data_IF_704617118128
#
_entry.id   IF_704617118128
#
_cell.length_a   1.000
_cell.length_b   1.000
_cell.length_c   1.000
_cell.angle_alpha   90.00
_cell.angle_beta   90.00
_cell.angle_gamma   90.00
#
_symmetry.space_group_name_H-M   'P 1'
#
loop_
_entity.id
_entity.type
_entity.pdbx_description
1 polymer ?
#
# COMPACT_ATOMS: atom_id res chain seq x y z
N UNK A 1 -63.94 -15.81 -3.31
CA UNK A 1 -62.37 -15.92 -2.38
C UNK A 1 -61.03 -16.07 -3.34
N UNK A 2 -60.96 -17.23 -4.58
CA UNK A 2 -60.06 -17.69 -4.92
C UNK A 2 -59.10 -16.56 -5.98
N UNK A 3 -59.88 -15.19 -6.30
CA UNK A 3 -59.36 -14.33 -7.21
C UNK A 3 -58.39 -13.53 -6.24
N UNK A 4 -58.70 -13.41 -4.66
CA UNK A 4 -57.85 -12.62 -3.85
C UNK A 4 -56.38 -13.11 -3.55
N UNK A 5 -55.98 -14.31 -2.85
CA UNK A 5 -55.11 -14.80 -3.38
C UNK A 5 -54.46 -15.11 -4.32
N UNK A 6 -55.06 -15.13 -5.24
CA UNK A 6 -54.23 -15.35 -6.88
C UNK A 6 -53.15 -14.05 -6.71
N UNK A 7 -54.05 -12.57 -6.35
CA UNK A 7 -53.57 -11.32 -7.39
C UNK A 7 -52.68 -11.12 -6.18
N UNK A 8 -52.84 -11.54 -4.80
CA UNK A 8 -51.95 -11.58 -3.68
C UNK A 8 -50.38 -12.17 -3.96
N UNK A 9 -50.34 -13.25 -4.52
CA UNK A 9 -49.20 -14.11 -4.78
C UNK A 9 -48.50 -13.36 -5.77
N UNK A 10 -49.59 -12.71 -7.32
CA UNK A 10 -48.65 -12.25 -8.26
C UNK A 10 -47.67 -11.32 -7.74
N UNK A 11 -48.34 -10.46 -6.68
CA UNK A 11 -48.05 -9.12 -6.40
C UNK A 11 -46.68 -9.13 -5.14
N UNK A 12 -46.39 -10.72 -4.40
CA UNK A 12 -45.23 -10.81 -3.83
C UNK A 12 -44.12 -11.27 -4.45
N UNK A 13 -44.80 -12.10 -5.70
CA UNK A 13 -43.43 -12.37 -7.06
C UNK A 13 -42.74 -11.87 -7.33
N UNK A 14 -43.80 -10.47 -7.85
CA UNK A 14 -43.14 -9.23 -8.54
C UNK A 14 -42.32 -8.38 -8.00
N UNK A 15 -42.70 -8.46 -6.61
CA UNK A 15 -41.85 -7.50 -5.46
C UNK A 15 -40.23 -8.38 -5.68
N UNK A 16 -40.55 -9.67 -5.18
CA UNK A 16 -39.25 -10.40 -5.25
C UNK A 16 -38.75 -10.43 -6.40
N UNK A 17 -39.22 -10.27 -7.66
CA UNK A 17 -38.74 -10.22 -8.84
C UNK A 17 -37.64 -8.68 -8.74
N UNK A 18 -38.47 -8.45 -8.42
CA UNK A 18 -37.74 -6.62 -8.48
C UNK A 18 -36.44 -6.67 -7.69
N UNK A 19 -36.61 -6.90 -6.30
CA UNK A 19 -35.86 -7.26 -5.23
C UNK A 19 -34.18 -8.05 -5.77
N UNK A 20 -34.85 -9.39 -6.48
CA UNK A 20 -33.82 -9.82 -6.96
C UNK A 20 -33.28 -9.54 -8.31
N UNK A 21 -33.87 -8.69 -9.11
CA UNK A 21 -33.18 -7.84 -10.26
C UNK A 21 -32.15 -6.84 -9.17
N UNK A 22 -32.43 -6.32 -8.46
CA UNK A 22 -31.64 -4.79 -7.95
C UNK A 22 -30.22 -5.80 -7.68
N UNK A 23 -30.46 -6.65 -7.08
CA UNK A 23 -29.12 -7.88 -6.56
C UNK A 23 -27.88 -8.21 -8.13
N UNK A 24 -28.74 -7.79 -9.42
CA UNK A 24 -28.06 -7.85 -10.36
C UNK A 24 -28.14 -7.13 -11.10
N UNK A 25 -27.75 -5.77 -10.85
CA UNK A 25 -26.79 -4.93 -10.77
C UNK A 25 -25.27 -5.14 -10.83
N UNK A 26 -24.69 -6.03 -11.60
CA UNK A 26 -23.55 -5.90 -11.62
C UNK A 26 -22.76 -4.39 -11.83
N UNK A 27 -22.23 -3.88 -11.09
CA UNK A 27 -21.75 -2.27 -11.33
C UNK A 27 -20.98 -2.72 -12.01
N UNK A 28 -20.94 -2.51 -13.75
CA UNK A 28 -19.69 -2.27 -14.50
C UNK A 28 -18.96 -0.70 -13.54
N UNK A 29 -18.29 -1.42 -13.08
CA UNK A 29 -17.10 -0.57 -12.17
C UNK A 29 -16.18 0.06 -13.33
N UNK A 30 -16.68 0.92 -14.37
CA UNK A 30 -15.43 1.84 -15.42
C UNK A 30 -14.24 2.13 -14.25
N UNK A 31 -13.65 1.43 -14.33
CA UNK A 31 -11.77 1.95 -13.90
C UNK A 31 -11.38 3.13 -14.68
N UNK A 32 -10.88 4.21 -14.81
CA UNK A 32 -9.83 5.25 -15.06
C UNK A 32 -8.47 4.59 -15.45
N UNK A 33 -8.06 4.40 -16.66
CA UNK A 33 -6.79 3.97 -16.45
C UNK A 33 -5.75 5.02 -15.41
N UNK A 34 -4.74 4.65 -14.71
CA UNK A 34 -3.81 5.64 -14.35
C UNK A 34 -3.02 6.49 -15.43
N UNK A 35 -2.75 7.83 -15.31
CA UNK A 35 -2.24 8.41 -16.12
C UNK A 35 -0.93 8.09 -15.68
N UNK A 36 -0.09 7.78 -14.82
CA UNK A 36 1.47 7.34 -13.93
C UNK A 36 1.99 6.22 -14.15
N UNK A 37 0.92 5.26 -15.10
CA UNK A 37 1.84 3.68 -14.98
C UNK A 37 3.16 3.91 -15.87
N UNK A 38 4.32 2.78 -14.92
CA UNK A 38 5.74 2.79 -16.23
C UNK A 38 5.39 1.21 -17.11
N UNK A 39 6.55 1.18 -18.02
CA UNK A 39 6.52 -0.01 -18.45
C UNK A 39 7.52 -1.16 -17.44
N UNK A 40 6.80 -2.07 -17.73
CA UNK A 40 7.94 -3.44 -16.48
C UNK A 40 9.46 -2.99 -17.06
N UNK A 41 10.03 -3.26 -18.59
CA UNK A 41 11.62 -2.55 -18.83
C UNK A 41 11.72 -1.20 -17.72
N UNK A 42 10.71 -0.94 -17.69
CA UNK A 42 11.35 0.44 -16.98
C UNK A 42 11.29 0.21 -15.61
N UNK A 43 10.47 -0.21 -15.07
CA UNK A 43 10.32 -0.64 -13.54
C UNK A 43 11.78 -1.53 -13.05
N UNK A 44 11.98 -2.79 -14.05
CA UNK A 44 13.10 -3.10 -14.06
C UNK A 44 14.53 -2.30 -14.13
N UNK A 45 14.31 -1.40 -14.77
CA UNK A 45 16.11 -0.28 -15.10
C UNK A 45 15.71 0.19 -14.03
N UNK A 46 14.92 0.60 -13.01
CA UNK A 46 14.57 1.49 -11.52
C UNK A 46 14.87 0.40 -10.37
N UNK A 47 14.74 -0.61 -10.52
CA UNK A 47 15.11 -1.84 -9.46
C UNK A 47 16.62 -1.96 -9.37
N UNK A 48 17.07 -2.05 -10.82
CA UNK A 48 18.52 -2.45 -11.19
C UNK A 48 19.56 -0.88 -11.09
N UNK A 49 18.66 -0.01 -10.96
CA UNK A 49 19.57 0.73 -10.41
C UNK A 49 20.15 1.22 -8.81
N UNK A 50 18.35 0.88 -8.18
CA UNK A 50 18.04 0.81 -6.80
C UNK A 50 19.45 -0.30 -6.23
N UNK A 51 19.78 -1.08 -6.76
CA UNK A 51 20.46 -2.55 -5.93
C UNK A 51 21.68 -1.88 -6.38
N UNK A 52 22.21 -1.35 -7.21
CA UNK A 52 23.59 -1.01 -7.52
C UNK A 52 24.01 0.64 -6.99
N UNK A 53 23.02 1.03 -6.63
CA UNK A 53 23.62 2.54 -5.70
C UNK A 53 22.91 2.70 -4.62
N UNK A 54 22.06 2.75 -4.45
CA UNK A 54 21.57 2.76 -2.83
C UNK A 54 21.19 1.48 -2.26
N UNK A 55 20.90 0.33 -2.47
CA UNK A 55 20.44 -1.01 -1.57
C UNK A 55 21.71 -1.35 -1.48
N UNK A 56 23.09 -1.42 -2.05
CA UNK A 56 24.18 -1.80 -1.81
C UNK A 56 24.69 -0.81 -0.88
N UNK A 57 25.05 0.46 -0.66
CA UNK A 57 25.65 1.27 -0.21
C UNK A 57 25.23 1.18 1.56
N UNK A 58 23.70 1.03 1.62
CA UNK A 58 22.95 1.27 2.87
C UNK A 58 23.51 -0.26 3.40
N UNK A 59 23.27 -1.28 3.00
CA UNK A 59 23.75 -2.85 3.41
C UNK A 59 25.15 -2.94 3.44
N UNK A 60 26.36 -2.37 2.84
CA UNK A 60 27.43 -2.12 3.14
C UNK A 60 27.57 -1.67 4.71
N UNK A 61 26.95 -0.02 4.68
CA UNK A 61 27.04 0.56 6.39
C UNK A 61 26.49 -0.21 7.19
N UNK A 62 25.61 -0.63 6.70
CA UNK A 62 24.61 -1.83 8.01
C UNK A 62 25.61 -2.79 8.55
N UNK A 63 26.62 -3.36 8.00
CA UNK A 63 26.95 -4.19 8.02
C UNK A 63 28.37 -3.80 8.65
N UNK A 64 29.12 -3.04 8.29
CA UNK A 64 30.51 -2.33 8.24
C UNK A 64 30.63 -2.87 10.11
N UNK A 65 30.19 -2.64 11.18
CA UNK A 65 30.60 -2.70 12.39
C UNK A 65 30.74 -4.48 12.84
N UNK A 66 29.66 -5.52 11.89
CA UNK A 66 30.27 -7.02 11.68
C UNK A 66 31.72 -7.30 10.82
N UNK A 67 31.67 -6.28 10.18
CA UNK A 67 33.21 -6.72 9.11
C UNK A 67 34.32 -6.21 10.00
N UNK A 68 34.60 -5.23 10.72
CA UNK A 68 35.31 -4.02 11.64
C UNK A 68 35.55 -4.42 12.80
N UNK A 69 34.99 -6.26 13.53
CA UNK A 69 35.23 -6.86 14.86
C UNK A 69 35.25 -7.99 14.73
N UNK A 70 35.95 -8.61 13.27
CA UNK A 70 36.27 -10.02 13.03
C UNK A 70 37.61 -10.16 11.82
N UNK A 71 38.88 -9.70 12.47
CA UNK A 71 39.75 -10.17 11.49
C UNK A 71 39.83 -11.91 11.10
N UNK A 72 39.36 -11.90 9.62
CA UNK A 72 39.89 -13.28 9.18
C UNK A 72 38.84 -14.35 9.04
N UNK A 73 37.44 -14.29 9.21
CA UNK A 73 36.08 -14.74 9.06
C UNK A 73 35.64 -13.95 7.59
N UNK A 74 35.35 -15.03 6.27
CA UNK A 74 34.92 -14.82 5.97
C UNK A 74 32.91 -14.97 6.16
N UNK A 75 32.23 -13.82 6.34
CA UNK A 75 31.10 -13.86 6.41
C UNK A 75 30.17 -14.98 5.31
N UNK A 76 29.44 -15.77 5.65
CA UNK A 76 28.55 -16.18 5.17
C UNK A 76 27.50 -15.35 4.20
N UNK A 77 26.25 -15.04 3.31
CA UNK A 77 25.47 -14.48 3.04
C UNK A 77 24.16 -14.37 4.04
N UNK A 78 24.12 -15.51 4.87
CA UNK A 78 23.35 -15.63 5.86
C UNK A 78 23.46 -14.74 6.84
N UNK A 79 24.69 -14.36 7.58
CA UNK A 79 25.24 -13.20 8.41
C UNK A 79 25.23 -12.34 8.00
N UNK A 80 24.40 -12.02 6.75
CA UNK A 80 24.22 -10.75 6.28
C UNK A 80 23.09 -10.08 7.18
N UNK A 81 23.29 -8.68 7.93
CA UNK A 81 21.82 -7.97 8.01
C UNK A 81 21.49 -7.33 6.36
N UNK A 82 20.41 -7.79 5.68
CA UNK A 82 19.59 -7.11 4.89
C UNK A 82 18.98 -5.94 5.65
N UNK A 83 18.96 -4.98 4.47
CA UNK A 83 17.60 -3.67 4.15
C UNK A 83 16.86 -4.30 3.75
N UNK A 84 15.67 -3.72 4.11
CA UNK A 84 14.12 -3.29 3.13
C UNK A 84 14.60 -3.12 1.74
N UNK A 85 14.19 -4.13 0.91
CA UNK A 85 14.62 -3.79 -0.90
C UNK A 85 13.25 -3.20 -1.53
N UNK A 86 12.35 -4.30 0.00
CA UNK A 86 10.57 -4.23 -1.00
C UNK A 86 9.65 -3.90 -0.05
N UNK A 87 8.65 -2.76 -0.13
CA UNK A 87 7.41 -3.24 0.80
C UNK A 87 6.27 -3.07 0.09
N UNK A 88 5.29 -4.46 0.91
CA UNK A 88 4.26 -4.95 -0.01
C UNK A 88 3.07 -4.76 1.02
N UNK A 89 2.08 -3.66 0.58
CA UNK A 89 0.61 -3.56 1.59
C UNK A 89 -0.40 -4.03 0.73
N UNK A 90 -1.14 -5.15 1.46
CA UNK A 90 -2.33 -5.65 1.25
C UNK A 90 -3.22 -4.44 0.46
N UNK A 91 -3.55 -5.10 -1.15
CA UNK A 91 -4.55 -4.32 -1.83
C UNK A 91 -5.95 -3.69 -0.93
N UNK A 92 -6.71 -4.99 0.13
CA UNK A 92 -7.88 -4.82 0.86
C UNK A 92 -7.32 -3.82 1.88
N UNK A 93 -6.09 -4.01 2.51
CA UNK A 93 -5.71 -3.28 3.72
C UNK A 93 -5.74 -1.41 3.11
N UNK A 94 -4.97 -1.58 2.02
CA UNK A 94 -5.16 -0.03 1.22
C UNK A 94 -5.86 0.60 0.99
N UNK A 95 -7.02 -0.57 0.32
CA UNK A 95 -8.38 0.07 0.09
C UNK A 95 -9.10 0.52 1.47
N UNK A 96 -9.04 -0.48 2.83
CA UNK A 96 -9.67 -0.11 3.80
C UNK A 96 -9.62 1.00 4.15
N UNK A 97 -7.56 1.49 4.08
CA UNK A 97 -7.11 2.68 4.66
C UNK A 97 -7.52 4.09 4.19
N UNK A 98 -7.95 4.22 2.86
CA UNK A 98 -8.45 4.57 1.38
C UNK A 98 -10.16 4.81 2.10
N UNK A 99 -10.82 4.01 2.53
CA UNK A 99 -11.95 4.53 3.26
C UNK A 99 -12.16 4.84 4.46
N UNK A 100 -11.32 4.82 5.17
CA UNK A 100 -11.06 5.47 6.41
C UNK A 100 -10.79 6.88 6.51
N UNK A 101 -9.68 6.74 5.61
CA UNK A 101 -9.43 8.40 5.44
C UNK A 101 -10.42 9.73 4.82
N UNK A 102 -10.90 9.12 3.55
CA UNK A 102 -12.18 9.38 3.34
C UNK A 102 -13.49 9.60 4.31
N UNK A 103 -14.14 8.78 4.93
CA UNK A 103 -15.05 9.05 6.17
C UNK A 103 -14.73 9.58 7.25
N UNK A 104 -13.29 10.10 7.32
CA UNK A 104 -12.70 11.20 8.11
C UNK A 104 -13.08 12.37 7.71
N UNK A 105 -12.44 12.77 6.52
CA UNK A 105 -12.67 13.70 5.50
C UNK A 105 -13.96 14.25 5.11
N UNK A 106 -14.83 13.16 5.07
CA UNK A 106 -15.88 13.62 4.44
C UNK A 106 -17.04 14.97 4.71
N UNK A 107 -16.42 15.34 5.57
CA UNK A 107 -17.10 16.88 6.16
C UNK A 107 -16.58 17.66 6.18
N UNK A 108 -15.05 17.90 5.81
CA UNK A 108 -14.19 19.15 6.15
C UNK A 108 -13.49 19.15 4.87
N UNK A 109 -13.32 18.34 4.12
CA UNK A 109 -12.80 18.70 2.47
C UNK A 109 -13.25 17.92 1.12
N UNK A 110 -12.91 18.86 0.21
CA UNK A 110 -13.12 18.08 -1.26
C UNK A 110 -12.68 16.72 -1.36
N UNK A 111 -13.43 15.53 -2.11
CA UNK A 111 -13.01 14.23 -2.10
C UNK A 111 -11.83 14.40 -3.11
N UNK A 112 -11.77 15.39 -4.17
CA UNK A 112 -10.50 15.48 -5.55
C UNK A 112 -9.16 15.90 -4.75
N UNK A 113 -8.97 16.72 -3.46
CA UNK A 113 -8.29 17.60 -2.51
C UNK A 113 -7.42 16.62 -1.84
N UNK A 114 -7.86 15.13 -1.77
CA UNK A 114 -7.19 14.48 -0.68
C UNK A 114 -6.04 13.83 -1.14
N UNK A 115 -5.18 13.54 -1.05
CA UNK A 115 -3.93 12.62 -1.71
C UNK A 115 -3.33 11.69 -0.81
N UNK A 116 -2.74 11.03 -0.51
CA UNK A 116 -1.63 10.12 0.09
C UNK A 116 -0.60 10.53 -0.33
N UNK A 117 0.45 10.90 0.71
CA UNK A 117 2.29 11.14 0.60
C UNK A 117 2.51 10.18 1.08
N UNK A 118 4.00 9.38 0.72
CA UNK A 118 4.79 8.17 1.15
C UNK A 118 6.01 8.95 1.22
N UNK A 119 6.74 8.41 3.18
CA UNK A 119 7.06 9.02 3.77
C UNK A 119 8.44 7.14 3.25
N UNK A 120 9.49 7.95 3.40
CA UNK A 120 10.72 6.63 3.40
C UNK A 120 10.83 7.09 5.65
N UNK A 121 11.08 5.42 6.34
CA UNK A 121 11.50 5.53 7.54
C UNK A 121 12.02 4.63 7.58
N UNK A 122 12.75 4.21 9.19
CA UNK A 122 13.02 3.11 9.38
C UNK A 122 12.90 2.50 10.90
N UNK A 123 12.48 0.98 10.86
CA UNK A 123 11.51 0.52 12.16
C UNK A 123 12.80 -0.33 12.39
N UNK A 124 13.09 -0.67 13.66
CA UNK A 124 13.79 -1.92 14.76
C UNK A 124 12.47 -3.16 14.36
N UNK A 125 13.56 -4.04 13.50
CA UNK A 125 12.80 -5.42 13.81
C UNK A 125 14.10 -6.45 14.45
N UNK A 126 13.06 -7.27 15.37
CA UNK A 126 13.68 -8.16 16.04
C UNK A 126 13.75 -9.41 15.34
N UNK A 127 14.51 -9.96 15.05
CA UNK A 127 14.78 -11.41 15.05
C UNK A 127 14.34 -12.20 16.45
N UNK A 128 13.34 -13.64 16.41
CA UNK A 128 13.24 -14.10 17.24
C UNK A 128 14.34 -14.89 18.10
N UNK A 129 15.39 -15.16 17.14
CA UNK A 129 16.90 -15.54 17.63
C UNK A 129 17.64 -14.85 18.19
N UNK A 130 17.50 -13.42 18.12
CA UNK A 130 18.63 -12.47 18.46
C UNK A 130 17.96 -11.39 19.37
N UNK A 131 19.03 -10.85 20.17
CA UNK A 131 18.96 -10.17 21.51
C UNK A 131 18.94 -8.59 21.11
N UNK A 132 19.71 -8.73 19.80
CA UNK A 132 19.81 -7.53 19.25
C UNK A 132 18.82 -6.99 17.98
N UNK A 133 18.32 -5.87 17.81
CA UNK A 133 17.00 -5.31 17.06
C UNK A 133 18.08 -4.57 15.97
N UNK A 134 17.53 -4.70 14.42
CA UNK A 134 18.38 -3.96 13.75
C UNK A 134 17.48 -3.15 12.80
N UNK A 135 17.83 -2.51 12.34
CA UNK A 135 17.07 -1.14 11.52
C UNK A 135 16.75 -1.35 10.21
N UNK A 136 15.88 -1.90 9.66
CA UNK A 136 15.70 -1.49 8.11
C UNK A 136 14.61 -0.84 7.83
N UNK A 137 14.73 -0.21 6.69
CA UNK A 137 13.89 1.09 6.07
C UNK A 137 12.36 -0.04 5.61
N UNK A 138 11.23 1.32 5.63
CA UNK A 138 10.02 1.09 5.50
C UNK A 138 9.38 2.27 5.15
N UNK A 139 8.14 2.02 4.51
CA UNK A 139 7.04 3.08 3.95
C UNK A 139 6.26 3.38 4.52
N UNK A 140 5.36 4.60 5.22
CA UNK A 140 4.40 4.71 5.50
C UNK A 140 3.51 5.73 4.96
N UNK A 141 2.42 6.04 4.83
CA UNK A 141 0.96 6.75 4.06
C UNK A 141 0.57 7.68 5.15
N UNK A 142 0.49 8.75 4.53
CA UNK A 142 0.08 9.65 5.04
C UNK A 142 -0.87 10.71 4.51
N UNK A 143 -2.14 10.80 4.97
CA UNK A 143 -3.26 11.18 4.52
C UNK A 143 -3.11 12.82 4.19
N UNK A 144 -3.19 13.82 2.99
CA UNK A 144 -3.02 14.88 2.84
C UNK A 144 -4.13 15.78 2.18
N UNK A 145 -4.30 17.73 2.42
CA UNK A 145 -5.08 17.78 1.68
C UNK A 145 -4.79 19.06 0.91
N UNK A 146 -4.77 19.23 0.49
CA UNK A 146 -4.81 20.83 -0.23
C UNK A 146 -5.48 21.70 0.15
N UNK A 147 -5.16 22.73 0.79
CA UNK A 147 -5.79 23.66 1.19
C UNK A 147 -6.72 24.35 0.13
N UNK A 148 -7.69 25.08 0.07
CA UNK A 148 -8.25 26.00 -1.22
C UNK A 148 -7.92 27.36 -0.13
N UNK A 149 -6.86 27.67 -0.52
CA UNK A 149 -6.81 29.35 -0.35
C UNK A 149 -6.74 30.10 -1.95
N UNK A 150 -6.97 31.03 -2.20
CA UNK A 150 -7.50 32.04 -2.92
C UNK A 150 -6.32 32.15 -4.55
N UNK A 151 -5.08 31.10 -4.06
CA UNK A 151 -3.84 31.04 -4.63
C UNK A 151 -3.80 29.44 -5.04
N UNK A 152 -3.77 29.45 -6.56
CA UNK A 152 -3.94 27.83 -6.89
C UNK A 152 -2.64 27.32 -6.81
N UNK A 153 -1.38 27.54 -6.10
CA UNK A 153 -0.47 26.86 -5.40
C UNK A 153 -0.06 26.27 -4.11
N UNK A 154 -1.20 26.28 -3.22
CA UNK A 154 -0.88 26.08 -1.86
C UNK A 154 -0.66 24.57 -1.90
N UNK A 155 -0.04 24.13 -1.14
CA UNK A 155 0.89 22.70 -0.89
C UNK A 155 0.08 22.28 -0.04
N UNK A 156 0.05 20.64 -0.92
CA UNK A 156 -0.99 19.74 -0.01
C UNK A 156 -0.03 19.58 1.76
N UNK A 157 -1.27 20.14 2.68
CA UNK A 157 -0.67 19.58 4.16
C UNK A 157 -1.32 18.18 4.23
N UNK A 158 -0.18 17.51 5.23
CA UNK A 158 -0.41 16.45 6.27
C UNK A 158 -1.88 16.59 6.99
N UNK A 159 -2.86 15.66 7.25
CA UNK A 159 -3.45 15.62 8.05
C UNK A 159 -3.21 14.52 9.52
N UNK A 160 -2.61 15.58 10.28
CA UNK A 160 -2.59 15.35 11.37
C UNK A 160 -3.33 14.62 12.26
N UNK A 161 -4.57 14.64 12.16
CA UNK A 161 -5.39 13.79 13.03
C UNK A 161 -5.44 12.01 12.80
N UNK A 162 -5.04 12.29 11.59
CA UNK A 162 -5.23 10.51 11.38
C UNK A 162 -4.09 9.81 11.45
N UNK A 163 -3.87 8.54 11.55
CA UNK A 163 -2.71 7.63 11.99
C UNK A 163 -2.10 7.34 10.62
N UNK A 164 -0.99 7.14 10.38
CA UNK A 164 -0.45 6.58 9.20
C UNK A 164 -0.37 5.24 9.04
N UNK A 165 -0.77 5.26 7.95
CA UNK A 165 -0.72 3.56 7.70
C UNK A 165 0.86 3.00 7.61
N UNK A 166 1.61 2.09 8.72
CA UNK A 166 2.47 1.40 8.28
C UNK A 166 2.48 -0.30 8.34
N UNK A 167 1.51 -1.36 7.73
CA UNK A 167 1.50 -2.09 7.10
C UNK A 167 1.94 -2.98 6.22
N UNK A 168 3.04 -2.22 5.95
CA UNK A 168 3.63 -2.92 5.01
C UNK A 168 4.20 -4.27 5.41
N UNK A 169 4.36 -5.42 4.74
CA UNK A 169 4.80 -6.55 4.99
C UNK A 169 6.56 -6.37 4.52
N UNK A 170 7.50 -5.84 4.85
CA UNK A 170 8.43 -5.55 4.52
C UNK A 170 9.08 -7.01 4.84
N UNK A 171 8.86 -7.99 4.54
CA UNK A 171 9.45 -9.75 4.72
C UNK A 171 10.85 -9.66 4.39
N UNK A 172 11.79 -10.32 5.58
CA UNK A 172 12.97 -10.53 4.75
C UNK A 172 13.39 -10.69 3.73
N UNK A 173 14.34 -10.43 2.30
CA UNK A 173 14.14 -9.52 0.85
C UNK A 173 13.35 -11.13 0.38
N UNK A 174 12.08 -10.77 0.15
CA UNK A 174 11.05 -11.82 -1.39
C UNK A 174 11.99 -11.11 -2.33
N UNK A 175 12.65 -12.47 -2.92
CA UNK A 175 13.12 -12.17 -4.35
C UNK A 175 11.87 -11.81 -4.98
N UNK A 176 11.61 -10.37 -5.44
CA UNK A 176 10.57 -9.88 -6.11
C UNK A 176 11.19 -10.84 -7.97
N UNK A 177 10.52 -11.52 -7.89
CA UNK A 177 10.84 -12.30 -9.40
C UNK A 177 10.12 -11.24 -10.47
N UNK A 178 10.34 -10.87 -11.43
CA UNK A 178 8.95 -10.41 -11.94
C UNK A 178 9.04 -11.14 -12.89
N UNK A 179 7.81 -12.02 -12.98
CA UNK A 179 6.94 -13.18 -14.03
C UNK A 179 6.33 -12.13 -15.38
N UNK A 180 7.10 -12.10 -16.44
CA UNK A 180 6.68 -11.93 -17.87
C UNK A 180 5.28 -13.02 -17.63
N UNK A 181 4.10 -12.38 -18.10
CA UNK A 181 2.90 -13.06 -18.61
C UNK A 181 3.89 -13.91 -20.59
N UNK A 182 3.85 -14.84 -20.00
CA UNK A 182 3.89 -15.68 -21.90
C UNK A 182 2.75 -15.32 -22.64
#
# INVERSE_FOLDING_TARGET
MKNLTSKSLLIICLVLGFLLFQECQKNNDSYKEPTGLISLKKAEMYEKNYLENQYKFINEKLNQPLVDTIEGVDMQDSDYIKDSRAIRFSLEELENYIKYVKAYTDKEYAKDEISLRVYFGAKNVKFEKDKDSVMRSTLFFIPTVKEVTRNTEAPHQNINQLNPLNYGSAGDPDSIEYKTKG
#
